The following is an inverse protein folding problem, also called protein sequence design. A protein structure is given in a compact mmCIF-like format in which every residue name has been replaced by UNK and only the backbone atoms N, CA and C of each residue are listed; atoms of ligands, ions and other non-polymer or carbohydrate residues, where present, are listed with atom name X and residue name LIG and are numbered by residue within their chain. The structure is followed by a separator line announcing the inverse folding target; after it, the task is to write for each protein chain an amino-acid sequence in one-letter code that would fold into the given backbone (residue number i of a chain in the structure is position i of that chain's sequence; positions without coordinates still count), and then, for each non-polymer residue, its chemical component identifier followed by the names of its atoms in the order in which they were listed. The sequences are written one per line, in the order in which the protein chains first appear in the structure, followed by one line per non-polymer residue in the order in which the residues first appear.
data_IF_404457842483
#
_entry.id   IF_404457842483
#
_cell.length_a   1.000
_cell.length_b   1.000
_cell.length_c   1.000
_cell.angle_alpha   90.00
_cell.angle_beta   90.00
_cell.angle_gamma   90.00
#
_symmetry.space_group_name_H-M   'P 1'
#
loop_
_entity.id
_entity.type
_entity.pdbx_description
1 polymer ?
#
# COMPACT_ATOMS: atom_id res chain seq x y z
N UNK A 1 48.55 47.04 33.12
CA UNK A 1 47.24 46.82 34.12
C UNK A 1 46.54 46.72 33.25
N UNK A 2 46.33 45.67 32.02
CA UNK A 2 45.64 44.36 32.24
C UNK A 2 43.93 44.76 32.26
N UNK A 3 42.97 44.57 31.51
CA UNK A 3 42.53 43.22 31.47
C UNK A 3 41.41 43.21 29.91
N UNK A 4 41.09 42.16 28.76
CA UNK A 4 40.45 41.58 28.26
C UNK A 4 39.40 42.54 27.18
N UNK A 5 39.14 42.38 25.84
CA UNK A 5 39.22 40.66 25.41
C UNK A 5 37.76 40.57 25.05
N UNK A 6 37.71 40.91 23.19
CA UNK A 6 36.41 40.77 22.78
C UNK A 6 37.17 39.48 21.26
N UNK A 7 36.54 38.07 21.60
CA UNK A 7 36.29 37.37 20.62
C UNK A 7 35.25 38.32 19.41
N UNK A 8 35.70 38.50 18.23
CA UNK A 8 34.77 38.24 17.09
C UNK A 8 34.70 36.49 16.52
N UNK A 9 33.85 35.96 16.58
CA UNK A 9 33.78 34.44 16.27
C UNK A 9 33.65 34.25 15.42
N UNK A 10 34.69 33.71 14.16
CA UNK A 10 34.33 33.10 12.90
C UNK A 10 33.42 32.15 12.96
N UNK A 11 32.33 32.53 12.55
CA UNK A 11 31.20 31.26 12.32
C UNK A 11 31.56 30.70 10.65
N UNK A 12 32.71 29.82 10.84
CA UNK A 12 31.84 28.64 9.53
C UNK A 12 31.34 27.85 10.32
N UNK A 13 29.80 28.07 9.53
CA UNK A 13 29.16 27.12 9.51
C UNK A 13 29.49 25.97 8.81
N UNK A 14 29.98 24.83 9.70
CA UNK A 14 30.28 23.44 8.55
C UNK A 14 29.59 22.75 8.10
N UNK A 15 29.48 22.72 6.67
CA UNK A 15 29.01 22.01 5.79
C UNK A 15 29.24 20.65 6.24
N UNK A 16 28.28 19.72 7.13
CA UNK A 16 28.16 18.80 7.43
C UNK A 16 27.70 17.35 6.52
N UNK A 17 28.67 16.95 5.84
CA UNK A 17 28.33 16.10 4.63
C UNK A 17 27.29 14.90 5.47
N UNK A 18 27.47 14.13 6.38
CA UNK A 18 27.25 13.21 7.48
C UNK A 18 25.47 13.10 7.11
N UNK A 19 24.96 14.26 7.22
CA UNK A 19 23.09 14.75 7.32
C UNK A 19 22.47 13.97 5.89
N UNK A 20 23.32 14.16 4.75
CA UNK A 20 22.62 13.98 3.76
C UNK A 20 22.50 12.40 3.33
N UNK A 21 23.47 11.30 4.05
CA UNK A 21 23.62 10.13 3.64
C UNK A 21 22.48 9.79 4.46
N UNK A 22 21.86 9.82 5.65
CA UNK A 22 20.94 9.59 6.65
C UNK A 22 19.34 9.87 5.95
N UNK A 23 19.56 10.54 4.95
CA UNK A 23 18.47 11.20 4.21
C UNK A 23 18.21 10.44 2.90
N UNK A 24 19.17 10.28 2.67
CA UNK A 24 19.10 9.01 1.20
C UNK A 24 18.89 7.76 1.59
N UNK A 25 19.65 7.65 2.77
CA UNK A 25 19.18 6.11 3.27
C UNK A 25 18.04 6.10 3.57
N UNK A 26 16.95 6.93 3.90
CA UNK A 26 15.85 6.86 4.68
C UNK A 26 14.70 6.91 3.40
N UNK A 27 14.82 7.91 2.28
CA UNK A 27 14.39 8.12 1.03
C UNK A 27 14.34 6.54 0.36
N UNK A 28 15.67 5.94 0.81
CA UNK A 28 15.72 4.63 -0.33
C UNK A 28 14.62 3.35 0.54
N UNK A 29 14.95 3.61 1.67
CA UNK A 29 13.99 2.36 2.58
C UNK A 29 12.65 2.76 2.33
N UNK A 30 12.12 4.17 2.25
CA UNK A 30 10.56 4.70 1.99
C UNK A 30 10.62 3.89 0.89
N UNK A 31 11.38 4.34 -0.40
CA UNK A 31 11.00 3.90 -1.81
C UNK A 31 10.71 2.28 -1.95
N UNK A 32 11.65 1.49 -1.11
CA UNK A 32 11.69 -0.09 -1.30
C UNK A 32 10.37 -0.09 -0.81
N UNK A 33 9.50 0.40 0.56
CA UNK A 33 9.05 0.67 1.40
C UNK A 33 7.77 0.01 0.35
N UNK A 34 7.75 1.65 -0.53
CA UNK A 34 6.79 1.67 -0.98
C UNK A 34 6.43 0.74 -2.41
N UNK A 35 7.63 0.34 -2.55
CA UNK A 35 7.75 -0.41 -4.16
C UNK A 35 6.94 -2.27 -3.71
N UNK A 36 7.78 -2.84 -1.89
CA UNK A 36 6.86 -3.59 -1.83
C UNK A 36 5.58 -3.67 -1.53
N UNK A 37 4.87 -2.40 -1.26
CA UNK A 37 3.71 -1.98 -0.89
C UNK A 37 2.96 -2.10 -2.24
N UNK A 38 3.39 -1.69 -3.52
CA UNK A 38 2.84 -1.10 -4.50
C UNK A 38 2.77 -3.11 -4.91
N UNK A 39 3.62 -3.37 -4.86
CA UNK A 39 4.01 -4.82 -5.55
C UNK A 39 2.93 -6.21 -5.13
N UNK A 40 2.90 -5.99 -3.59
CA UNK A 40 1.93 -6.80 -2.56
C UNK A 40 1.00 -6.32 -2.44
N UNK A 41 0.41 -4.92 -3.12
CA UNK A 41 -1.17 -4.41 -3.72
C UNK A 41 -1.04 -4.91 -5.35
N UNK A 42 -0.44 -4.84 -5.93
CA UNK A 42 -0.40 -5.25 -6.99
C UNK A 42 -1.11 -6.81 -7.58
N UNK A 43 -0.42 -7.45 -6.30
CA UNK A 43 -1.18 -8.84 -5.90
C UNK A 43 -2.31 -9.03 -5.75
N UNK A 44 -2.68 -8.04 -5.17
CA UNK A 44 -3.99 -8.29 -4.83
C UNK A 44 -5.22 -7.52 -5.40
N UNK A 45 -5.25 -7.80 -6.78
CA UNK A 45 -6.45 -7.90 -7.35
C UNK A 45 -7.89 -8.34 -6.47
N UNK A 46 -9.10 -7.40 -7.31
CA UNK A 46 -10.17 -7.29 -6.00
C UNK A 46 -10.51 -9.14 -6.66
N UNK A 47 -10.51 -9.57 -7.43
CA UNK A 47 -10.98 -10.70 -7.62
C UNK A 47 -9.64 -12.01 -7.60
N UNK A 48 -8.27 -11.75 -6.73
CA UNK A 48 -7.86 -12.89 -5.96
C UNK A 48 -7.87 -12.83 -5.06
N UNK A 49 -8.87 -11.50 -4.19
CA UNK A 49 -8.95 -10.84 -2.66
C UNK A 49 -10.71 -11.94 -2.50
N UNK A 50 -11.58 -11.99 -3.52
CA UNK A 50 -12.59 -12.67 -3.54
C UNK A 50 -12.64 -14.52 -3.47
N UNK A 51 -11.21 -14.93 -4.62
CA UNK A 51 -11.61 -16.02 -4.65
C UNK A 51 -10.11 -16.58 -3.13
N UNK A 52 -9.49 -15.78 -2.70
CA UNK A 52 -8.76 -16.47 -0.85
C UNK A 52 -10.41 -16.34 -0.11
N UNK A 53 -11.25 -15.34 -0.27
CA UNK A 53 -12.34 -15.02 0.70
C UNK A 53 -13.38 -16.09 0.77
N UNK A 54 -13.33 -16.76 -0.66
CA UNK A 54 -14.44 -17.85 -0.61
C UNK A 54 -13.37 -19.34 -0.42
N UNK A 55 -12.13 -19.25 -0.90
CA UNK A 55 -10.96 -20.27 0.08
C UNK A 55 -11.46 -20.30 1.42
N UNK A 56 -11.52 -19.22 2.03
CA UNK A 56 -11.30 -19.01 3.65
C UNK A 56 -13.10 -19.53 3.83
N UNK A 57 -14.41 -18.93 3.44
CA UNK A 57 -15.75 -19.33 3.56
C UNK A 57 -15.71 -21.09 3.82
N UNK A 58 -15.12 -21.61 2.89
CA UNK A 58 -15.38 -23.57 2.19
C UNK A 58 -14.30 -23.57 3.66
N UNK A 59 -13.31 -23.47 3.67
CA UNK A 59 -12.41 -23.80 5.21
C UNK A 59 -12.94 -23.97 6.27
N UNK A 60 -13.75 -22.59 6.42
CA UNK A 60 -14.70 -22.48 7.93
C UNK A 60 -15.79 -23.31 7.78
N UNK A 61 -16.36 -23.77 7.21
CA UNK A 61 -17.76 -24.24 6.39
C UNK A 61 -17.01 -25.80 6.98
N UNK A 62 -16.21 -26.49 6.36
CA UNK A 62 -15.50 -28.29 6.13
C UNK A 62 -15.18 -28.12 7.85
N UNK A 63 -14.19 -27.25 8.43
CA UNK A 63 -14.11 -27.58 9.97
C UNK A 63 -15.19 -27.36 10.42
N UNK A 64 -15.98 -25.85 10.95
CA UNK A 64 -17.60 -26.16 11.25
C UNK A 64 -18.26 -27.68 11.36
N UNK A 65 -18.68 -27.94 10.13
CA UNK A 65 -19.47 -29.05 10.20
C UNK A 65 -18.71 -30.58 10.37
N UNK A 66 -17.23 -30.36 10.21
CA UNK A 66 -16.47 -31.91 10.70
C UNK A 66 -16.70 -31.70 12.44
N UNK A 67 -16.30 -30.91 12.93
CA UNK A 67 -16.30 -30.58 14.17
C UNK A 67 -17.85 -31.09 14.98
N UNK A 68 -18.75 -30.28 14.39
CA UNK A 68 -20.02 -30.53 14.56
C UNK A 68 -20.22 -32.05 14.53
N UNK A 69 -20.15 -32.92 13.81
CA UNK A 69 -20.04 -34.18 13.62
C UNK A 69 -19.72 -34.99 14.14
N UNK A 70 -18.43 -34.49 14.66
CA UNK A 70 -16.96 -34.76 15.27
C UNK A 70 -17.52 -35.72 17.00
N UNK A 71 -17.94 -33.79 17.57
CA UNK A 71 -18.52 -33.70 18.90
C UNK A 71 -19.81 -34.12 18.88
N UNK A 72 -20.93 -34.74 18.29
CA UNK A 72 -22.31 -34.26 18.75
C UNK A 72 -22.60 -35.65 19.28
N UNK A 73 -22.99 -34.99 20.26
CA UNK A 73 -23.76 -35.98 21.25
C UNK A 73 -24.83 -36.77 20.98
N UNK A 74 -24.65 -38.68 21.61
CA UNK A 74 -25.48 -39.35 21.42
C UNK A 74 -27.13 -38.94 21.61
N UNK A 75 -27.95 -38.37 20.74
CA UNK A 75 -29.61 -38.13 21.27
C UNK A 75 -30.10 -39.72 21.49
N UNK A 76 -30.81 -39.42 21.86
CA UNK A 76 -32.05 -40.56 22.65
C UNK A 76 -33.23 -40.87 21.44
N UNK A 77 -33.28 -41.49 20.55
CA UNK A 77 -35.07 -41.31 19.54
C UNK A 77 -35.71 -41.92 20.33
N UNK A 78 -35.87 -42.56 21.37
CA UNK A 78 -36.86 -43.46 22.48
C UNK A 78 -36.74 -43.42 23.82
N UNK A 79 -37.56 -43.23 24.32
CA UNK A 79 -37.57 -43.49 25.77
C UNK A 79 -37.25 -44.73 26.67
N UNK A 80 -37.36 -45.75 25.42
CA UNK A 80 -37.04 -47.19 26.00
C UNK A 80 -35.48 -47.60 25.74
N UNK A 81 -34.92 -46.64 25.34
CA UNK A 81 -33.47 -47.54 24.73
C UNK A 81 -32.48 -46.91 26.04
N UNK A 82 -31.63 -47.91 26.39
CA UNK A 82 -30.47 -47.92 27.51
C UNK A 82 -29.82 -46.89 27.26
N UNK A 83 -28.77 -45.98 28.28
CA UNK A 83 -28.12 -45.12 27.89
C UNK A 83 -26.98 -45.60 27.68
N UNK A 84 -26.19 -44.81 26.67
CA UNK A 84 -24.15 -45.11 26.92
C UNK A 84 -23.66 -44.77 27.68
N UNK A 85 -22.70 -45.46 28.30
CA UNK A 85 -22.35 -44.89 29.89
C UNK A 85 -21.69 -43.62 28.95
N UNK A 86 -22.06 -42.62 29.81
CA UNK A 86 -21.40 -41.23 29.93
C UNK A 86 -19.84 -41.46 30.23
N UNK A 87 -18.99 -41.16 29.50
CA UNK A 87 -17.51 -40.72 30.02
C UNK A 87 -18.09 -39.25 29.99
N UNK A 88 -17.65 -38.26 30.93
CA UNK A 88 -18.07 -37.36 31.29
C UNK A 88 -16.29 -36.73 30.88
N UNK A 89 -16.02 -36.34 29.91
CA UNK A 89 -14.75 -35.70 29.33
C UNK A 89 -15.19 -34.02 30.09
N UNK A 90 -14.24 -33.62 29.87
CA UNK A 90 -14.67 -32.05 30.33
C UNK A 90 -14.92 -31.44 28.79
N UNK A 91 -14.95 -31.79 27.96
CA UNK A 91 -15.19 -31.18 26.67
C UNK A 91 -16.56 -30.96 26.31
N UNK A 92 -17.30 -31.27 27.21
CA UNK A 92 -18.96 -30.56 27.01
C UNK A 92 -19.20 -29.63 26.90
N UNK A 93 -18.36 -28.28 27.70
CA UNK A 93 -18.55 -26.97 27.67
C UNK A 93 -18.00 -26.70 26.48
N UNK A 94 -17.24 -27.12 25.98
CA UNK A 94 -16.49 -26.30 23.85
C UNK A 94 -17.52 -26.74 23.16
N UNK A 95 -18.13 -27.62 23.22
CA UNK A 95 -19.73 -28.25 22.09
C UNK A 95 -20.25 -26.95 21.79
N UNK A 96 -20.93 -26.56 22.90
CA UNK A 96 -21.68 -25.13 22.46
C UNK A 96 -20.85 -23.89 22.67
N UNK A 97 -20.06 -23.44 22.74
CA UNK A 97 -19.43 -22.84 22.77
C UNK A 97 -18.50 -21.78 21.33
N UNK A 98 -17.81 -23.11 20.56
CA UNK A 98 -17.09 -23.59 19.39
C UNK A 98 -17.58 -23.49 18.61
N UNK A 99 -18.92 -24.19 18.46
CA UNK A 99 -19.95 -23.72 17.23
C UNK A 99 -20.07 -22.43 16.86
N UNK A 100 -20.71 -21.82 18.21
CA UNK A 100 -20.94 -20.18 18.13
C UNK A 100 -19.98 -19.52 17.21
N UNK A 101 -18.95 -19.40 17.93
CA UNK A 101 -17.06 -18.85 17.72
C UNK A 101 -17.43 -19.27 16.10
N UNK A 102 -17.23 -20.09 15.49
CA UNK A 102 -17.10 -20.97 14.09
C UNK A 102 -18.23 -20.16 12.96
N UNK A 103 -19.47 -20.26 13.74
CA UNK A 103 -20.66 -19.56 13.19
C UNK A 103 -20.31 -18.42 12.52
N UNK A 104 -19.83 -17.29 13.50
CA UNK A 104 -19.49 -15.88 13.58
C UNK A 104 -18.43 -15.44 12.89
N UNK A 105 -17.22 -16.69 12.71
CA UNK A 105 -16.60 -16.61 11.59
C UNK A 105 -17.17 -16.41 10.62
N UNK A 106 -17.77 -17.75 10.18
CA UNK A 106 -18.52 -18.08 8.58
C UNK A 106 -19.31 -16.72 8.19
N UNK A 107 -19.78 -16.09 9.01
CA UNK A 107 -20.67 -15.03 8.82
C UNK A 107 -19.67 -13.77 8.34
N UNK A 108 -18.42 -13.47 9.42
CA UNK A 108 -17.56 -12.50 8.95
C UNK A 108 -16.97 -12.53 7.63
N UNK A 109 -16.60 -13.90 7.24
CA UNK A 109 -16.14 -13.98 6.27
C UNK A 109 -17.33 -13.82 5.02
N UNK A 110 -18.29 -14.08 5.05
CA UNK A 110 -19.59 -13.92 4.34
C UNK A 110 -20.02 -12.45 4.05
N UNK A 111 -19.86 -11.66 5.17
CA UNK A 111 -19.76 -10.61 5.18
C UNK A 111 -18.47 -9.79 3.92
N UNK A 112 -17.33 -10.21 4.34
CA UNK A 112 -16.45 -9.56 3.61
C UNK A 112 -16.24 -9.95 2.45
N UNK A 113 -16.58 -11.10 1.66
CA UNK A 113 -17.13 -11.80 0.46
C UNK A 113 -17.84 -10.31 -0.37
N UNK A 114 -19.34 -10.34 0.56
CA UNK A 114 -19.69 -9.24 0.22
C UNK A 114 -19.83 -7.88 -0.60
N UNK A 115 -18.67 -7.05 1.05
CA UNK A 115 -17.74 -5.84 0.47
C UNK A 115 -17.34 -6.06 -0.88
N UNK A 116 -16.51 -7.17 -0.81
CA UNK A 116 -15.64 -7.09 -1.90
C UNK A 116 -16.42 -7.37 -3.50
N UNK A 117 -17.45 -8.21 -3.28
CA UNK A 117 -18.42 -8.36 -4.54
C UNK A 117 -19.05 -6.50 -4.80
N UNK A 118 -19.03 -5.73 -3.65
CA UNK A 118 -19.57 -4.17 -3.85
C UNK A 118 -18.13 -3.73 -4.01
N UNK A 119 -17.04 -4.08 -3.90
CA UNK A 119 -16.25 -3.05 -4.33
C UNK A 119 -15.57 -3.14 -5.76
N UNK A 120 -16.42 -4.37 -6.40
CA UNK A 120 -15.43 -4.34 -8.00
C UNK A 120 -15.92 -3.44 -8.65
N UNK A 121 -15.39 -3.08 -9.60
CA UNK A 121 -15.07 -1.77 -10.47
C UNK A 121 -16.37 -2.21 -11.28
N UNK A 122 -17.63 -1.87 -11.24
CA UNK A 122 -18.57 -1.51 -11.89
C UNK A 122 -18.35 -1.27 -13.46
N UNK A 123 -18.16 -2.53 -14.21
CA UNK A 123 -18.48 -2.32 -15.85
C UNK A 123 -19.39 -1.36 -16.01
N UNK A 124 -19.29 -0.15 -16.14
CA UNK A 124 -19.95 0.71 -16.86
C UNK A 124 -20.04 0.48 -18.21
N UNK A 125 -21.37 0.18 -18.57
CA UNK A 125 -21.53 -0.72 -19.97
C UNK A 125 -21.17 -1.87 -20.48
N UNK A 126 -21.05 -2.19 -22.25
CA UNK A 126 -20.49 -3.25 -22.29
C UNK A 126 -18.77 -3.06 -22.68
N UNK A 127 -18.44 -4.27 -23.02
CA UNK A 127 -16.61 -4.07 -23.87
C UNK A 127 -16.15 -3.32 -24.08
N UNK A 128 -16.94 -2.83 -25.33
CA UNK A 128 -16.86 -2.20 -26.30
C UNK A 128 -16.72 -0.29 -25.67
N UNK A 129 -17.53 -0.11 -24.60
CA UNK A 129 -17.45 0.61 -24.15
C UNK A 129 -16.45 1.48 -23.19
N UNK A 130 -16.40 -0.14 -22.32
CA UNK A 130 -14.50 -0.28 -21.63
C UNK A 130 -13.62 0.65 -22.28
N UNK A 131 -13.66 -0.40 -23.69
CA UNK A 131 -12.50 -0.42 -24.15
C UNK A 131 -12.01 0.69 -24.92
N UNK A 132 -13.70 1.57 -25.50
CA UNK A 132 -13.44 3.35 -26.25
C UNK A 132 -12.86 4.04 -25.06
N UNK A 133 -13.43 3.88 -23.64
CA UNK A 133 -12.73 4.71 -22.54
C UNK A 133 -11.20 4.61 -22.59
N UNK A 134 -10.81 3.17 -22.18
CA UNK A 134 -9.06 2.63 -22.26
C UNK A 134 -8.45 3.77 -23.71
N UNK A 135 -8.89 3.74 -24.96
CA UNK A 135 -8.39 4.33 -25.80
C UNK A 135 -8.33 5.90 -25.53
N UNK A 136 -9.79 6.62 -25.05
CA UNK A 136 -9.42 7.78 -25.09
C UNK A 136 -8.71 8.20 -23.58
N UNK A 137 -8.35 7.63 -22.95
CA UNK A 137 -7.67 7.48 -21.64
C UNK A 137 -6.08 7.64 -22.09
N UNK A 138 -6.05 6.80 -22.95
CA UNK A 138 -4.51 6.66 -23.79
C UNK A 138 -4.21 7.66 -24.70
N UNK A 139 -5.12 8.35 -25.09
CA UNK A 139 -5.02 9.87 -26.08
C UNK A 139 -4.90 10.43 -25.14
N UNK A 140 -5.58 10.61 -23.86
CA UNK A 140 -5.17 11.93 -23.21
C UNK A 140 -3.88 11.74 -22.38
N UNK A 141 -3.43 10.79 -21.96
CA UNK A 141 -1.86 10.51 -21.71
C UNK A 141 -1.17 10.90 -22.44
N UNK A 142 -1.48 10.49 -23.97
CA UNK A 142 0.01 10.94 -24.28
C UNK A 142 -0.20 12.62 -25.16
N UNK A 143 -1.57 13.52 -24.97
CA UNK A 143 -1.43 14.55 -24.95
C UNK A 143 -1.05 15.26 -23.89
N UNK A 144 -1.01 14.74 -22.48
CA UNK A 144 -0.66 15.39 -20.84
C UNK A 144 0.86 15.19 -21.39
N UNK A 145 1.23 13.68 -21.54
CA UNK A 145 2.97 13.77 -22.22
C UNK A 145 3.46 14.61 -23.35
N UNK A 146 2.82 15.15 -23.85
CA UNK A 146 3.82 15.74 -24.90
C UNK A 146 2.98 17.57 -24.33
N UNK A 147 2.54 17.37 -23.41
CA UNK A 147 2.36 18.99 -22.91
C UNK A 147 3.52 19.10 -21.92
N UNK A 148 3.77 18.35 -21.13
CA UNK A 148 4.75 18.00 -19.81
C UNK A 148 5.74 18.05 -20.45
N UNK A 149 6.25 17.22 -22.20
CA UNK A 149 7.11 17.71 -22.39
C UNK A 149 7.77 18.74 -23.48
N UNK A 150 6.76 19.08 -23.91
CA UNK A 150 6.72 21.00 -24.31
C UNK A 150 7.19 22.21 -23.26
N UNK A 151 6.75 21.64 -21.86
CA UNK A 151 7.12 22.51 -20.84
C UNK A 151 8.61 22.55 -20.30
N UNK A 152 8.97 21.20 -20.37
CA UNK A 152 10.11 20.63 -19.88
C UNK A 152 11.37 21.46 -20.94
N UNK A 153 10.84 21.26 -22.42
CA UNK A 153 11.85 21.56 -23.16
C UNK A 153 11.80 23.57 -23.08
N UNK A 154 10.98 24.12 -22.56
CA UNK A 154 10.64 25.34 -22.76
C UNK A 154 11.56 26.26 -21.38
N UNK A 155 11.18 25.30 -20.02
CA UNK A 155 12.24 25.52 -18.95
C UNK A 155 13.50 25.53 -19.51
N UNK A 156 13.77 24.33 -20.03
CA UNK A 156 15.43 24.00 -20.23
C UNK A 156 15.97 25.23 -21.18
N UNK A 157 15.21 25.78 -22.16
CA UNK A 157 15.58 26.76 -23.23
C UNK A 157 15.79 28.07 -21.94
N UNK A 158 15.10 28.10 -21.54
CA UNK A 158 15.15 29.38 -19.99
C UNK A 158 16.06 29.39 -19.76
N UNK A 159 16.21 28.02 -19.32
CA UNK A 159 17.86 28.07 -18.23
C UNK A 159 19.01 28.11 -18.73
N UNK A 160 19.07 27.82 -20.03
CA UNK A 160 20.29 27.78 -21.04
C UNK A 160 20.66 29.30 -21.38
N UNK A 161 19.53 30.12 -21.88
CA UNK A 161 19.55 31.26 -21.96
C UNK A 161 20.00 32.23 -20.32
N UNK A 162 19.46 31.93 -19.24
CA UNK A 162 19.98 32.52 -18.41
C UNK A 162 21.27 32.38 -17.66
N UNK A 163 21.64 31.03 -18.45
CA UNK A 163 22.87 30.79 -18.07
C UNK A 163 24.23 31.16 -18.83
N UNK A 164 23.79 31.66 -20.21
CA UNK A 164 24.58 32.43 -21.10
C UNK A 164 24.48 33.83 -20.89
N UNK A 165 23.66 34.13 -20.28
CA UNK A 165 23.73 36.02 -20.17
C UNK A 165 24.34 35.76 -18.47
N UNK A 166 24.34 34.57 -17.59
CA UNK A 166 25.36 34.97 -16.73
C UNK A 166 26.57 34.32 -16.84
N UNK A 167 27.21 33.83 -17.91
CA UNK A 167 28.69 33.55 -18.30
C UNK A 167 28.78 34.97 -18.67
N UNK A 168 28.08 35.84 -19.66
CA UNK A 168 28.61 36.84 -20.41
C UNK A 168 28.67 37.88 -19.66
N UNK A 169 27.70 38.03 -18.23
CA UNK A 169 28.35 39.04 -16.92
C UNK A 169 29.50 38.73 -16.56
N UNK A 170 29.53 37.26 -15.92
CA UNK A 170 30.80 37.13 -15.69
C UNK A 170 32.20 37.34 -16.40
N UNK A 171 31.86 36.96 -17.49
CA UNK A 171 33.03 37.89 -18.32
C UNK A 171 33.68 38.54 -18.71
N UNK A 172 32.52 39.63 -18.85
CA UNK A 172 32.70 41.41 -19.06
C UNK A 172 32.64 41.74 -17.65
N UNK A 173 32.35 41.46 -16.43
CA UNK A 173 33.08 41.28 -14.82
C UNK A 173 34.54 41.34 -14.78
N UNK A 174 35.29 40.15 -15.55
CA UNK A 174 36.55 39.34 -15.26
C UNK A 174 37.66 40.40 -16.69
N UNK A 175 36.97 40.59 -17.59
CA UNK A 175 37.63 41.68 -18.65
C UNK A 175 37.88 43.28 -18.25
N UNK A 176 37.01 43.87 -17.45
CA UNK A 176 36.80 44.88 -16.65
C UNK A 176 38.36 44.81 -15.86
N UNK A 177 38.81 43.86 -14.81
CA UNK A 177 39.50 43.72 -14.21
C UNK A 177 41.19 43.79 -14.39
N UNK A 178 41.38 43.71 -15.76
CA UNK A 178 42.72 43.67 -16.33
C UNK A 178 43.20 45.07 -16.19
N UNK A 179 43.75 45.64 -15.01
CA UNK A 179 44.40 46.61 -15.20
C UNK A 179 46.14 46.81 -16.44
N UNK A 180 46.38 47.52 -16.99
CA UNK A 180 47.27 48.22 -17.83
C UNK A 180 48.98 48.44 -16.13
#
# INVERSE_FOLDING_TARGET
MFINGLNEGENREGFNPSSRSGESARLLHLAESFIWNFETNCKMDIISQLQEQINTIASLAFNSFGTLQRDAPPVRLSPNYPEPSANPSEDTLNITEQPKLMSAALVKAAKQFDTLVTALPVAEGDEEAQLKRITELEAENEAVGQELQRQLEAAEQELKHVQELFNQAVDNCVNLKKPD
#
